data_IF_653103425135
#
_entry.id   IF_653103425135
#
_cell.length_a   1.000
_cell.length_b   1.000
_cell.length_c   1.000
_cell.angle_alpha   90.00
_cell.angle_beta   90.00
_cell.angle_gamma   90.00
#
_symmetry.space_group_name_H-M   'P 1'
#
loop_
_entity.id
_entity.type
_entity.pdbx_description
1 polymer ?
#
# COMPACT_ATOMS: atom_id res chain seq x y z
N UNK A 1 14.72 -25.04 22.24
CA UNK A 1 15.21 -23.36 22.45
C UNK A 1 15.29 -23.26 20.93
N UNK A 2 13.93 -22.89 20.41
CA UNK A 2 13.74 -21.67 18.83
C UNK A 2 14.29 -20.22 19.70
N UNK A 3 15.34 -19.89 18.40
CA UNK A 3 15.54 -18.58 18.57
C UNK A 3 15.09 -17.96 18.21
N UNK A 4 13.98 -17.20 19.35
CA UNK A 4 13.31 -16.04 18.87
C UNK A 4 13.65 -14.53 17.95
N UNK A 5 13.67 -14.19 16.38
CA UNK A 5 14.06 -13.59 15.90
C UNK A 5 13.44 -12.32 16.30
N UNK A 6 14.36 -11.85 17.32
CA UNK A 6 14.25 -10.47 17.54
C UNK A 6 13.96 -9.34 16.13
N UNK A 7 13.51 -8.67 16.07
CA UNK A 7 13.23 -7.58 15.48
C UNK A 7 14.65 -6.22 14.93
N UNK A 8 15.27 -6.10 16.03
CA UNK A 8 16.39 -5.72 16.93
C UNK A 8 17.55 -6.05 15.49
N UNK A 9 17.54 -6.80 15.47
CA UNK A 9 18.76 -7.07 14.73
C UNK A 9 18.49 -6.82 13.23
N UNK A 10 17.36 -6.38 12.57
CA UNK A 10 17.15 -5.59 11.47
C UNK A 10 16.54 -4.45 11.41
N UNK A 11 16.55 -3.73 12.85
CA UNK A 11 16.44 -2.51 13.00
C UNK A 11 17.65 -1.20 12.73
N UNK A 12 18.99 -2.12 12.09
CA UNK A 12 20.11 -1.02 11.42
C UNK A 12 19.35 -0.47 10.05
N UNK A 13 19.37 0.90 10.45
CA UNK A 13 18.97 1.62 8.70
C UNK A 13 19.47 1.04 7.33
N UNK A 14 18.36 1.06 6.66
CA UNK A 14 18.40 0.80 5.31
C UNK A 14 20.20 1.04 5.14
N UNK A 15 20.88 0.67 4.19
CA UNK A 15 22.26 1.16 3.22
C UNK A 15 21.79 1.50 2.20
N UNK A 16 22.36 3.03 2.35
CA UNK A 16 21.59 3.62 1.32
C UNK A 16 21.66 3.33 -0.27
N UNK A 17 20.08 3.82 -0.50
CA UNK A 17 20.19 3.19 -2.18
C UNK A 17 20.48 4.54 -2.69
N UNK A 18 21.30 3.99 -4.21
CA UNK A 18 22.52 4.62 -4.83
C UNK A 18 22.76 6.15 -4.69
N UNK A 19 23.29 6.89 -4.02
CA UNK A 19 24.05 8.25 -3.87
C UNK A 19 23.58 8.74 -5.02
N UNK A 20 22.59 9.67 -5.31
CA UNK A 20 22.13 10.62 -6.29
C UNK A 20 20.87 10.76 -6.57
N UNK A 21 20.20 11.26 -7.02
CA UNK A 21 19.33 11.38 -8.34
C UNK A 21 19.55 11.02 -10.01
N UNK A 22 18.95 10.64 -10.66
CA UNK A 22 19.18 10.38 -11.93
C UNK A 22 18.62 11.60 -12.95
N UNK A 23 19.17 12.70 -12.73
CA UNK A 23 18.56 13.84 -13.76
C UNK A 23 17.83 13.26 -15.26
N UNK A 24 18.69 12.29 -15.86
CA UNK A 24 18.16 11.61 -17.06
C UNK A 24 16.94 10.93 -17.48
N UNK A 25 16.71 10.16 -16.23
CA UNK A 25 15.73 9.37 -15.77
C UNK A 25 14.45 10.06 -15.37
N UNK A 26 14.49 11.25 -14.87
CA UNK A 26 13.96 12.37 -14.17
C UNK A 26 13.53 13.27 -15.41
N UNK A 27 14.21 13.88 -16.22
CA UNK A 27 13.78 14.39 -17.73
C UNK A 27 13.00 13.39 -18.56
N UNK A 28 12.92 12.43 -18.44
CA UNK A 28 12.61 11.48 -19.14
C UNK A 28 11.00 11.34 -18.67
N UNK A 29 10.87 10.64 -17.12
CA UNK A 29 9.27 10.46 -16.75
C UNK A 29 8.48 11.58 -16.57
N UNK A 30 9.44 13.08 -16.01
CA UNK A 30 8.40 14.33 -15.86
C UNK A 30 7.42 14.61 -16.53
N UNK A 31 7.58 14.73 -18.51
CA UNK A 31 6.47 14.74 -19.20
C UNK A 31 5.27 13.68 -19.00
N UNK A 32 5.66 12.53 -18.62
CA UNK A 32 4.46 11.44 -18.50
C UNK A 32 3.81 11.90 -17.20
N UNK A 33 4.95 11.66 -15.91
CA UNK A 33 4.09 12.34 -15.00
C UNK A 33 3.44 13.15 -14.35
N UNK A 34 3.58 14.56 -15.43
CA UNK A 34 2.83 16.32 -15.39
C UNK A 34 1.58 15.65 -16.04
N UNK A 35 1.90 14.77 -17.53
CA UNK A 35 0.40 14.52 -18.37
C UNK A 35 -0.48 13.81 -17.45
N UNK A 36 -0.02 12.43 -16.54
CA UNK A 36 -0.74 11.72 -15.81
C UNK A 36 -1.55 12.55 -14.44
N UNK A 37 -0.93 13.24 -13.90
CA UNK A 37 -1.37 13.72 -12.64
C UNK A 37 -2.41 15.26 -13.53
N UNK A 38 -2.23 15.74 -14.87
CA UNK A 38 -3.51 16.41 -15.08
C UNK A 38 -4.20 15.50 -15.20
N UNK A 39 -3.72 14.94 -16.37
CA UNK A 39 -5.54 13.74 -17.03
C UNK A 39 -6.50 12.93 -15.94
N UNK A 40 -5.67 12.77 -14.38
CA UNK A 40 -6.45 12.19 -13.64
C UNK A 40 -7.57 12.87 -12.73
N UNK A 41 -7.01 14.28 -12.88
CA UNK A 41 -8.22 15.28 -12.56
C UNK A 41 -9.05 14.91 -10.72
N UNK A 42 -8.25 14.60 -9.77
CA UNK A 42 -8.97 14.38 -8.67
C UNK A 42 -9.75 15.30 -8.31
N UNK A 43 -10.82 15.09 -7.88
CA UNK A 43 -11.57 16.39 -6.96
C UNK A 43 -12.59 15.93 -6.17
N UNK A 44 -12.77 16.19 -4.61
CA UNK A 44 -12.14 17.82 -4.47
C UNK A 44 -10.91 17.58 -4.16
N UNK A 45 -10.77 19.07 -3.79
CA UNK A 45 -9.00 19.30 -3.26
C UNK A 45 -8.91 18.35 -2.11
N UNK A 46 -7.31 18.36 -1.58
CA UNK A 46 -6.82 17.28 -0.66
C UNK A 46 -7.41 18.02 0.49
N UNK A 47 -7.56 17.30 2.03
CA UNK A 47 -7.74 17.82 2.97
C UNK A 47 -7.29 16.77 4.42
N UNK A 48 -7.03 17.54 5.55
CA UNK A 48 -6.61 16.36 6.67
C UNK A 48 -7.65 16.97 7.75
N UNK A 49 -8.34 16.21 8.72
CA UNK A 49 -8.83 16.20 9.87
C UNK A 49 -8.43 15.98 11.25
N UNK A 50 -8.24 16.58 12.50
CA UNK A 50 -8.06 15.82 13.46
C UNK A 50 -6.28 15.45 13.57
N UNK A 51 -5.89 15.54 12.71
CA UNK A 51 -4.23 15.22 12.89
C UNK A 51 -3.60 15.22 13.90
N UNK A 52 -3.31 16.28 14.62
CA UNK A 52 -2.49 15.70 15.97
C UNK A 52 -3.36 14.95 16.70
N UNK A 53 -4.24 14.80 17.07
CA UNK A 53 -4.90 13.81 17.59
C UNK A 53 -5.11 12.58 17.14
N UNK A 54 -5.32 12.32 15.90
CA UNK A 54 -4.81 11.23 14.99
C UNK A 54 -3.11 10.29 15.36
N UNK A 55 -2.86 11.27 15.48
CA UNK A 55 -0.98 10.94 15.98
C UNK A 55 -0.51 10.44 17.07
N UNK A 56 -1.72 11.57 18.25
CA UNK A 56 -1.58 11.05 19.35
C UNK A 56 -2.60 9.30 19.61
N UNK A 57 -3.24 9.01 19.09
CA UNK A 57 -4.27 7.60 19.39
C UNK A 57 -3.49 6.30 18.76
N UNK A 58 -2.39 6.62 17.26
CA UNK A 58 -1.84 5.75 16.23
C UNK A 58 -0.74 5.53 17.09
N UNK A 59 0.16 6.60 17.78
CA UNK A 59 0.95 6.21 18.44
C UNK A 59 1.04 4.94 19.93
N UNK A 60 -0.17 5.79 20.91
CA UNK A 60 -0.62 4.82 21.80
C UNK A 60 -1.54 3.77 21.16
N UNK A 61 -2.05 3.39 20.06
CA UNK A 61 -2.57 2.09 20.12
C UNK A 61 -1.17 1.44 19.85
N UNK A 62 0.04 2.30 18.83
CA UNK A 62 1.10 0.93 18.17
C UNK A 62 1.73 0.55 19.36
N UNK A 63 2.19 1.53 20.33
CA UNK A 63 2.70 1.21 22.01
C UNK A 63 1.81 -0.28 22.84
N UNK A 64 0.69 -0.68 22.17
CA UNK A 64 0.03 -1.51 23.14
C UNK A 64 0.11 -3.14 22.22
N UNK A 65 0.35 -2.63 20.92
CA UNK A 65 0.64 -4.18 19.86
C UNK A 65 1.90 -5.07 20.86
N UNK A 66 3.01 -3.90 21.50
CA UNK A 66 4.11 -5.02 21.56
C UNK A 66 5.17 -4.32 20.65
N UNK A 67 5.18 -4.35 19.24
CA UNK A 67 5.89 -4.42 18.00
C UNK A 67 6.72 -3.12 18.29
N UNK A 68 8.32 -3.56 18.37
CA UNK A 68 9.32 -2.26 18.13
C UNK A 68 9.41 -1.35 17.26
N UNK A 69 9.20 -0.14 17.49
CA UNK A 69 8.63 0.97 16.78
C UNK A 69 10.04 2.10 16.64
N UNK A 70 11.24 1.80 17.45
CA UNK A 70 12.14 3.08 17.74
C UNK A 70 11.95 4.10 17.13
N UNK A 71 12.51 5.54 17.36
CA UNK A 71 12.22 6.54 16.48
C UNK A 71 13.26 6.36 15.27
N UNK A 72 13.16 6.43 14.09
CA UNK A 72 13.82 6.41 13.55
C UNK A 72 13.97 4.52 12.86
N UNK A 73 13.49 3.80 13.52
CA UNK A 73 13.92 2.47 12.60
C UNK A 73 12.90 2.16 11.52
N UNK A 74 12.96 1.37 11.05
CA UNK A 74 12.40 0.80 9.76
C UNK A 74 10.52 0.25 9.81
N UNK A 75 10.53 -0.06 10.89
CA UNK A 75 9.05 -0.23 11.86
C UNK A 75 8.31 1.25 12.16
N UNK A 76 9.06 2.00 12.65
CA UNK A 76 8.49 3.41 12.99
C UNK A 76 8.31 4.36 11.06
N UNK A 77 9.59 3.94 10.61
CA UNK A 77 8.61 5.17 9.60
C UNK A 77 7.61 4.16 8.41
N UNK A 78 7.57 2.83 8.63
CA UNK A 78 6.15 1.95 8.41
C UNK A 78 4.83 2.58 8.83
N UNK A 79 5.13 2.59 10.64
CA UNK A 79 4.26 3.18 10.71
C UNK A 79 4.06 5.16 10.71
N UNK A 80 4.46 5.48 10.41
CA UNK A 80 4.32 6.48 9.70
C UNK A 80 3.50 6.61 8.63
N UNK A 81 3.71 5.78 7.55
CA UNK A 81 3.35 5.51 6.45
C UNK A 81 1.93 5.33 6.76
N UNK A 82 1.81 3.70 7.82
CA UNK A 82 -0.38 3.77 8.11
C UNK A 82 -0.86 4.96 8.67
N UNK A 83 -0.01 6.34 9.05
CA UNK A 83 -0.40 7.11 10.00
C UNK A 83 -0.87 8.48 8.37
N UNK A 84 0.22 8.57 8.16
CA UNK A 84 -0.13 9.58 6.56
C UNK A 84 -1.08 8.79 5.73
N UNK A 85 -0.85 7.65 5.47
CA UNK A 85 -2.57 7.08 4.40
C UNK A 85 -4.00 6.86 4.93
N UNK A 86 -4.00 6.95 6.74
CA UNK A 86 -5.31 6.90 7.37
C UNK A 86 -5.49 8.72 7.60
N UNK A 87 -4.60 9.66 7.73
CA UNK A 87 -4.78 10.78 7.61
C UNK A 87 -5.78 11.62 6.32
N UNK A 88 -4.70 11.36 5.52
CA UNK A 88 -4.47 11.79 4.07
C UNK A 88 -6.19 11.21 3.14
N UNK A 89 -6.27 10.05 3.63
CA UNK A 89 -7.17 9.09 2.92
C UNK A 89 -8.60 9.05 2.95
N UNK A 90 -8.70 9.42 4.96
CA UNK A 90 -9.65 9.22 5.44
C UNK A 90 -9.83 10.27 6.45
N UNK A 91 -9.98 11.29 6.15
CA UNK A 91 -10.09 12.70 6.95
C UNK A 91 -11.08 12.77 8.01
N UNK A 92 -12.40 12.42 7.31
CA UNK A 92 -13.77 12.71 8.07
C UNK A 92 -14.20 11.21 8.48
N UNK A 93 -13.35 10.53 8.45
CA UNK A 93 -13.71 8.83 9.35
C UNK A 93 -13.59 9.04 10.79
N UNK A 94 -14.54 8.05 11.33
CA UNK A 94 -13.72 7.89 12.79
C UNK A 94 -12.36 8.05 13.19
N UNK A 95 -12.08 8.65 14.08
CA UNK A 95 -10.74 8.07 14.41
C UNK A 95 -10.79 6.55 15.40
N UNK A 96 -11.48 6.09 15.35
CA UNK A 96 -11.44 4.36 15.52
C UNK A 96 -10.77 3.89 14.48
N UNK A 97 -12.00 4.00 13.51
CA UNK A 97 -11.37 3.51 11.67
C UNK A 97 -9.88 3.92 11.41
N UNK A 98 -9.90 5.56 11.87
CA UNK A 98 -8.02 6.28 11.24
C UNK A 98 -7.07 5.26 12.15
N UNK A 99 -7.34 5.01 12.88
CA UNK A 99 -6.51 4.29 13.76
C UNK A 99 -6.15 3.02 13.56
N UNK A 100 -7.44 2.50 12.93
CA UNK A 100 -7.56 0.69 12.61
C UNK A 100 -6.39 0.59 11.25
N UNK A 101 -7.01 1.55 10.36
CA UNK A 101 -6.35 1.24 9.18
C UNK A 101 -4.47 1.80 9.20
N UNK A 102 -4.59 2.74 10.24
CA UNK A 102 -3.49 3.19 9.87
C UNK A 102 -2.08 2.24 11.19
N UNK A 103 -2.86 0.94 12.02
CA UNK A 103 -2.10 0.52 12.90
C UNK A 103 -1.80 -1.17 11.68
N UNK A 104 -2.93 -1.19 11.34
CA UNK A 104 -3.04 -2.06 9.72
C UNK A 104 -2.05 -2.09 8.99
N UNK A 105 -1.73 -1.23 8.22
CA UNK A 105 -0.88 -0.26 7.21
C UNK A 105 0.39 -0.68 7.59
N UNK A 106 0.65 0.16 9.00
CA UNK A 106 1.97 -0.37 9.47
C UNK A 106 2.08 -2.15 10.00
N UNK A 107 1.45 -2.84 10.55
CA UNK A 107 1.83 -4.01 10.46
C UNK A 107 1.91 -4.72 9.61
N UNK A 108 0.80 -4.79 8.15
CA UNK A 108 0.76 -5.36 7.13
C UNK A 108 2.41 -4.70 6.18
N UNK A 109 2.97 -3.47 5.82
CA UNK A 109 3.38 -3.38 5.58
C UNK A 109 5.39 -4.20 6.26
N UNK A 110 5.13 -4.08 7.25
CA UNK A 110 6.48 -5.12 7.91
C UNK A 110 5.79 -6.74 7.80
N UNK A 111 4.93 -6.50 7.66
CA UNK A 111 4.73 -7.97 7.18
C UNK A 111 5.24 -8.60 5.73
N UNK A 112 5.01 -7.83 4.64
CA UNK A 112 5.43 -8.00 3.52
C UNK A 112 6.62 -7.90 3.31
N UNK A 113 7.71 -6.90 4.34
CA UNK A 113 9.20 -7.29 4.56
C UNK A 113 9.54 -8.99 5.14
N UNK A 114 8.80 -9.96 5.37
CA UNK A 114 8.89 -10.92 5.86
C UNK A 114 10.44 -11.72 4.91
N UNK A 115 11.01 -11.71 4.39
CA UNK A 115 11.77 -12.38 3.31
C UNK A 115 13.08 -11.73 4.18
N UNK A 116 13.19 -10.61 4.30
CA UNK A 116 14.42 -9.49 4.82
C UNK A 116 14.45 -9.72 5.68
N UNK A 117 13.03 -10.13 7.06
CA UNK A 117 13.08 -10.65 8.25
C UNK A 117 13.16 -11.34 8.87
N UNK A 118 13.69 -12.57 7.43
CA UNK A 118 13.65 -14.40 8.28
C UNK A 118 12.63 -14.86 8.37
N UNK A 119 11.37 -14.25 8.36
CA UNK A 119 10.50 -14.90 8.98
C UNK A 119 9.28 -15.64 7.86
N UNK A 120 9.37 -15.99 6.37
CA UNK A 120 8.50 -16.69 5.56
C UNK A 120 8.47 -17.56 6.14
N UNK A 121 8.87 -18.86 6.40
CA UNK A 121 8.15 -20.16 7.27
C UNK A 121 7.16 -19.82 8.10
N UNK A 122 6.85 -18.91 8.63
CA UNK A 122 6.08 -18.84 9.87
C UNK A 122 4.68 -17.29 8.70
N UNK A 123 5.13 -16.60 7.75
CA UNK A 123 4.33 -16.34 7.59
C UNK A 123 2.92 -17.43 6.53
N UNK A 124 3.75 -18.20 5.91
CA UNK A 124 3.47 -19.41 5.18
C UNK A 124 2.49 -20.11 5.98
N UNK A 125 2.62 -20.30 7.06
CA UNK A 125 1.64 -20.94 8.28
C UNK A 125 0.60 -20.19 8.88
N UNK A 126 0.96 -18.38 8.66
CA UNK A 126 -0.38 -17.47 9.41
C UNK A 126 -1.74 -18.02 9.47
N UNK A 127 -2.43 -18.57 8.10
CA UNK A 127 -3.62 -18.62 7.76
C UNK A 127 -3.80 -20.03 8.39
N UNK A 128 -3.07 -20.77 8.46
CA UNK A 128 -3.66 -22.09 9.03
C UNK A 128 -3.74 -21.84 10.71
N UNK A 129 -2.81 -21.33 10.86
CA UNK A 129 -2.71 -21.05 12.52
C UNK A 129 -3.82 -20.13 12.65
N UNK A 130 -4.21 -18.87 11.97
CA UNK A 130 -5.13 -18.33 12.32
C UNK A 130 -6.93 -18.97 12.44
N UNK A 131 -6.53 -19.88 11.24
CA UNK A 131 -8.09 -20.89 11.16
C UNK A 131 -8.26 -21.74 11.96
N UNK A 132 -7.12 -22.31 12.70
CA UNK A 132 -7.18 -23.54 13.98
C UNK A 132 -7.10 -23.11 15.59
N UNK A 133 -7.22 -21.28 15.59
CA UNK A 133 -6.80 -20.62 16.74
C UNK A 133 -5.39 -21.07 17.65
N UNK A 134 -4.53 -21.02 17.17
CA UNK A 134 -2.83 -21.67 17.33
C UNK A 134 -2.29 -20.04 17.41
N UNK A 135 -1.77 -20.08 18.69
CA UNK A 135 -0.73 -18.70 18.47
C UNK A 135 0.32 -18.70 17.60
N UNK A 136 0.11 -17.09 16.97
CA UNK A 136 1.15 -16.77 15.83
C UNK A 136 2.72 -16.71 16.23
N UNK A 137 3.79 -17.27 15.81
CA UNK A 137 4.92 -17.34 16.77
C UNK A 137 5.98 -16.11 17.20
N UNK A 138 5.53 -14.74 16.51
CA UNK A 138 6.12 -13.93 16.59
C UNK A 138 5.38 -12.56 16.92
N UNK A 139 5.79 -11.70 17.66
CA UNK A 139 5.30 -10.13 18.05
C UNK A 139 4.33 -9.47 17.04
N UNK A 140 4.61 -9.58 15.44
CA UNK A 140 4.50 -8.60 14.70
C UNK A 140 3.02 -9.70 14.12
N UNK A 141 3.26 -10.97 14.01
CA UNK A 141 2.16 -11.95 13.80
C UNK A 141 0.98 -11.71 14.55
N UNK A 142 1.45 -11.95 15.77
CA UNK A 142 0.06 -11.77 16.71
C UNK A 142 -0.58 -10.38 16.82
N UNK A 143 0.40 -9.33 17.16
CA UNK A 143 -0.13 -7.95 16.69
C UNK A 143 -1.32 -7.76 15.47
N UNK A 144 -0.63 -8.39 13.97
CA UNK A 144 -1.42 -8.31 12.87
C UNK A 144 -2.83 -9.03 12.94
N UNK A 145 -2.56 -10.63 13.60
CA UNK A 145 -4.21 -11.34 14.06
C UNK A 145 -4.68 -10.83 14.77
N UNK A 146 -4.06 -10.14 15.46
CA UNK A 146 -4.87 -9.36 16.61
C UNK A 146 -6.11 -7.72 16.16
N UNK A 147 -5.32 -7.41 15.13
CA UNK A 147 -5.78 -6.53 14.04
C UNK A 147 -7.11 -6.79 13.47
N UNK A 148 -6.71 -7.80 12.84
CA UNK A 148 -7.23 -8.79 11.88
C UNK A 148 -9.06 -8.79 12.17
N UNK A 149 -8.99 -8.99 14.01
CA UNK A 149 -10.13 -9.33 14.17
C UNK A 149 -10.99 -8.04 14.65
N UNK A 150 -10.28 -6.94 14.48
CA UNK A 150 -10.96 -6.10 14.93
C UNK A 150 -11.79 -5.15 13.55
N UNK A 151 -11.74 -6.01 12.52
CA UNK A 151 -12.28 -5.72 11.58
C UNK A 151 -14.03 -5.81 11.55
N UNK A 152 -14.39 -7.22 11.98
CA UNK A 152 -16.19 -7.20 12.63
C UNK A 152 -16.30 -6.09 13.48
N UNK A 153 -15.48 -5.42 14.50
CA UNK A 153 -15.91 -4.08 14.63
C UNK A 153 -16.45 -3.38 13.93
N UNK A 154 -15.97 -2.70 13.20
CA UNK A 154 -15.70 -1.64 12.01
C UNK A 154 -16.14 -1.59 11.09
N UNK A 155 -16.54 -2.87 9.81
CA UNK A 155 -17.21 -3.22 8.77
C UNK A 155 -18.29 -3.90 9.26
N UNK A 156 -19.28 -4.19 7.93
CA UNK A 156 -20.38 -4.74 7.94
C UNK A 156 -19.63 -6.46 7.73
N UNK A 157 -20.36 -7.48 8.55
CA UNK A 157 -19.62 -8.87 8.03
C UNK A 157 -19.29 -9.08 6.81
N UNK A 158 -19.68 -8.77 5.61
CA UNK A 158 -19.27 -9.17 4.36
C UNK A 158 -18.18 -8.51 3.93
N UNK A 159 -18.10 -7.48 4.04
CA UNK A 159 -16.71 -6.41 3.51
C UNK A 159 -15.73 -6.58 4.56
N UNK A 160 -15.96 -7.26 6.21
CA UNK A 160 -14.71 -7.21 7.16
C UNK A 160 -14.49 -9.50 6.67
N UNK A 161 -15.05 -9.96 6.05
CA UNK A 161 -14.81 -11.50 5.42
C UNK A 161 -13.92 -10.81 3.91
N UNK A 162 -14.25 -9.77 3.50
CA UNK A 162 -13.42 -9.39 1.85
C UNK A 162 -11.84 -8.57 2.82
N UNK A 163 -12.13 -7.70 3.00
CA UNK A 163 -10.48 -7.12 4.27
C UNK A 163 -9.98 -8.11 4.69
N UNK A 164 -10.44 -9.29 5.33
CA UNK A 164 -9.70 -10.42 5.77
C UNK A 164 -8.90 -11.20 4.76
N UNK A 165 -9.64 -11.76 3.84
CA UNK A 165 -9.48 -12.38 2.72
C UNK A 165 -8.05 -11.40 1.94
N UNK A 166 -8.47 -10.42 1.58
CA UNK A 166 -7.56 -9.67 1.05
C UNK A 166 -5.97 -9.35 2.19
N UNK A 167 -6.11 -9.72 3.14
CA UNK A 167 -5.04 -9.81 3.78
C UNK A 167 -4.59 -10.86 4.11
N UNK A 168 -5.48 -12.33 4.24
CA UNK A 168 -4.63 -13.43 3.65
C UNK A 168 -3.75 -13.79 3.12
N UNK A 169 -4.18 -13.43 1.61
CA UNK A 169 -3.53 -12.96 0.32
C UNK A 169 -2.50 -12.31 0.41
N UNK A 170 -2.49 -10.74 1.52
CA UNK A 170 -0.84 -10.78 1.78
C UNK A 170 -0.17 -11.64 1.87
N UNK A 171 -0.12 -12.30 2.62
CA UNK A 171 1.22 -12.87 3.90
C UNK A 171 1.06 -14.37 2.68
N UNK A 172 0.01 -15.11 2.02
CA UNK A 172 0.24 -15.85 1.12
C UNK A 172 1.03 -15.56 0.11
N UNK A 173 0.99 -14.29 -0.79
CA UNK A 173 1.53 -13.56 -1.89
C UNK A 173 3.08 -13.24 -1.71
N UNK A 174 3.35 -12.86 -0.37
CA UNK A 174 5.43 -12.13 0.33
C UNK A 174 5.49 -13.78 0.71
N UNK A 175 4.66 -14.64 0.87
CA UNK A 175 5.97 -16.34 1.23
C UNK A 175 5.61 -16.91 -0.30
N UNK A 176 4.75 -16.55 -1.19
CA UNK A 176 4.74 -17.52 -2.90
C UNK A 176 6.05 -16.71 -3.59
N UNK A 177 6.21 -15.36 -3.48
CA UNK A 177 7.06 -14.68 -3.98
C UNK A 177 8.68 -15.10 -3.70
N UNK A 178 8.77 -14.93 -2.15
CA UNK A 178 10.28 -15.89 -1.77
C UNK A 178 10.39 -16.92 -2.39
N UNK A 179 9.64 -17.85 -3.15
CA UNK A 179 10.24 -18.78 -3.69
C UNK A 179 10.81 -18.72 -4.79
N UNK A 180 12.08 -19.60 -4.73
CA UNK A 180 13.13 -19.49 -5.74
C UNK A 180 12.02 -19.45 -7.83
N UNK A 181 11.60 -20.60 -7.41
CA UNK A 181 10.71 -21.02 -9.29
C UNK A 181 9.88 -19.63 -9.46
N UNK A 182 9.36 -18.99 -8.48
CA UNK A 182 8.32 -17.75 -8.56
C UNK A 182 9.26 -16.23 -9.10
N UNK A 183 10.51 -16.50 -8.06
CA UNK A 183 11.20 -15.09 -8.84
C UNK A 183 11.70 -15.07 -10.41
N UNK A 184 12.20 -16.16 -10.66
CA UNK A 184 12.72 -16.60 -11.82
C UNK A 184 11.25 -15.94 -12.87
N UNK A 185 10.06 -16.34 -12.77
CA UNK A 185 9.25 -15.90 -13.36
C UNK A 185 9.03 -14.48 -14.21
N UNK A 186 9.57 -13.66 -13.94
CA UNK A 186 10.40 -11.83 -13.98
C UNK A 186 10.99 -12.16 -15.14
N UNK A 187 12.42 -13.18 -14.82
CA UNK A 187 13.30 -12.92 -16.08
C UNK A 187 12.76 -13.83 -17.17
N UNK A 188 12.52 -15.09 -16.80
CA UNK A 188 11.88 -15.65 -18.37
C UNK A 188 10.05 -16.09 -17.74
N UNK A 189 9.41 -15.39 -18.44
CA UNK A 189 8.06 -15.31 -18.69
C UNK A 189 7.89 -16.03 -19.54
N UNK A 190 6.69 -17.17 -19.45
CA UNK A 190 6.05 -18.16 -20.16
C UNK A 190 5.04 -17.35 -21.20
N UNK A 191 4.72 -17.64 -22.24
CA UNK A 191 4.23 -17.34 -23.71
C UNK A 191 2.57 -17.58 -22.96
N UNK A 192 2.36 -17.76 -22.10
CA UNK A 192 0.43 -17.27 -21.91
C UNK A 192 0.36 -17.48 -20.37
N UNK A 193 1.43 -16.86 -19.86
CA UNK A 193 1.63 -16.20 -18.63
C UNK A 193 0.81 -14.71 -17.94
N UNK A 194 0.14 -14.24 -19.17
CA UNK A 194 0.07 -12.36 -19.21
C UNK A 194 -0.59 -11.95 -18.22
N UNK A 195 -1.46 -12.70 -17.13
CA UNK A 195 -2.18 -12.25 -16.07
C UNK A 195 -1.09 -11.96 -14.74
N UNK A 196 0.03 -12.59 -14.76
CA UNK A 196 0.70 -13.46 -13.75
C UNK A 196 1.31 -11.98 -13.19
N UNK A 197 1.62 -10.74 -14.04
CA UNK A 197 2.14 -9.75 -13.05
C UNK A 197 0.78 -9.19 -11.99
N UNK A 198 -0.40 -9.27 -12.76
CA UNK A 198 -1.49 -8.85 -12.05
C UNK A 198 -2.19 -9.97 -10.75
N UNK A 199 -2.09 -11.26 -11.27
CA UNK A 199 -2.28 -12.64 -10.09
C UNK A 199 -1.26 -12.04 -8.69
N UNK A 200 -0.03 -11.56 -8.71
CA UNK A 200 0.97 -11.55 -7.89
C UNK A 200 0.43 -10.11 -6.99
N UNK A 201 0.40 -8.90 -7.92
CA UNK A 201 0.26 -7.75 -7.88
C UNK A 201 -1.75 -7.14 -6.92
N UNK A 202 -2.07 -8.04 -7.29
CA UNK A 202 -3.85 -7.69 -6.55
C UNK A 202 -3.88 -8.51 -5.45
N UNK A 203 -2.51 -9.35 -4.61
CA UNK A 203 -2.36 -10.08 -3.69
C UNK A 203 -1.12 -9.56 -2.47
N UNK A 204 -0.32 -9.07 -3.21
CA UNK A 204 0.74 -8.27 -2.13
C UNK A 204 -0.08 -6.67 -2.56
N UNK A 205 -0.69 -6.09 -3.34
CA UNK A 205 -1.11 -4.96 -2.78
C UNK A 205 -2.22 -4.12 -1.78
N UNK A 206 -2.96 -5.52 -1.72
CA UNK A 206 -4.47 -5.68 -0.82
C UNK A 206 -5.10 -4.71 -1.06
N UNK A 207 -5.23 -4.39 -2.30
CA UNK A 207 -5.86 -2.90 -2.72
C UNK A 207 -7.69 -3.20 -2.67
N UNK A 208 -7.90 -4.06 -2.52
CA UNK A 208 -9.17 -4.80 -2.07
C UNK A 208 -9.88 -3.70 -0.69
N UNK A 209 -8.89 -4.39 0.26
CA UNK A 209 -8.88 -3.56 1.66
C UNK A 209 -9.09 -2.94 1.94
N UNK A 210 -8.17 -1.61 1.54
CA UNK A 210 -7.77 -0.58 0.87
C UNK A 210 -8.84 -0.05 0.82
N UNK A 211 -9.84 -0.17 -0.55
CA UNK A 211 -11.07 0.32 -1.39
C UNK A 211 -11.97 0.14 -0.56
N UNK A 212 -12.42 -1.21 0.37
CA UNK A 212 -12.99 -1.35 1.44
C UNK A 212 -12.86 -0.43 2.64
N UNK A 213 -11.74 -0.03 3.11
CA UNK A 213 -11.27 0.70 3.98
C UNK A 213 -12.41 2.54 4.28
N UNK A 214 -12.56 2.84 2.97
CA UNK A 214 -13.48 3.63 2.82
C UNK A 214 -14.88 3.71 3.54
N UNK A 215 -15.24 3.01 3.54
CA UNK A 215 -16.81 2.20 3.71
C UNK A 215 -16.97 1.85 5.33
N UNK A 216 -16.52 2.30 5.92
CA UNK A 216 -16.70 1.43 7.64
C UNK A 216 -18.63 1.58 8.01
N UNK A 217 -18.94 0.20 8.37
CA UNK A 217 -20.44 0.12 8.50
C UNK A 217 -21.15 1.28 9.15
N UNK A 218 -20.68 2.04 10.25
CA UNK A 218 -21.36 3.17 11.39
C UNK A 218 -21.16 4.54 10.20
N UNK A 219 -21.09 4.61 9.17
CA UNK A 219 -20.79 5.80 8.02
C UNK A 219 -22.02 5.54 7.17
N UNK A 220 -20.97 4.09 6.65
CA UNK A 220 -21.75 3.83 5.27
C UNK A 220 -22.16 2.31 5.14
N UNK A 221 -23.62 2.41 5.51
CA UNK A 221 -24.32 1.10 5.91
C UNK A 221 -24.57 0.19 4.89
N UNK A 222 -24.61 0.81 3.92
CA UNK A 222 -25.17 0.31 2.21
C UNK A 222 -23.99 -0.04 1.48
N UNK A 223 -24.16 -1.07 1.39
CA UNK A 223 -22.81 -1.95 0.62
C UNK A 223 -23.08 -2.48 -0.91
N UNK A 224 -24.86 -2.20 -1.45
CA UNK A 224 -24.87 -1.78 -3.01
C UNK A 224 -25.09 -0.66 -3.37
N UNK A 225 -24.28 -0.08 -3.12
CA UNK A 225 -23.47 1.70 -3.39
C UNK A 225 -22.29 1.16 -3.93
N UNK A 226 -21.32 1.02 -3.29
CA UNK A 226 -20.24 0.75 -3.44
C UNK A 226 -19.41 -0.26 -4.53
N UNK A 227 -20.09 -1.16 -4.28
CA UNK A 227 -19.85 -2.63 -4.70
C UNK A 227 -19.33 -2.70 -6.22
N UNK A 228 -20.04 -2.55 -7.44
CA UNK A 228 -19.67 -2.23 -8.41
C UNK A 228 -18.47 -1.33 -8.83
N UNK A 229 -18.32 -0.38 -8.12
CA UNK A 229 -16.24 -0.14 -8.46
C UNK A 229 -15.60 -0.39 -7.71
N UNK A 230 -15.62 -1.62 -6.41
CA UNK A 230 -14.65 -2.22 -5.85
C UNK A 230 -13.23 -2.54 -5.99
N UNK A 231 -13.49 -3.35 -7.23
CA UNK A 231 -12.44 -4.11 -8.72
C UNK A 231 -11.77 -2.59 -8.87
N UNK A 232 -12.40 -1.56 -9.72
CA UNK A 232 -11.91 -0.55 -9.62
C UNK A 232 -10.72 0.52 -8.80
N UNK A 233 -11.31 0.51 -7.89
CA UNK A 233 -10.97 0.87 -6.67
C UNK A 233 -9.85 0.43 -6.26
N UNK A 234 -9.17 -1.29 -6.31
CA UNK A 234 -8.83 -1.89 -5.87
C UNK A 234 -7.12 -1.67 -7.19
N UNK A 235 -7.89 -1.34 -8.35
CA UNK A 235 -6.83 -1.48 -9.68
C UNK A 235 -6.17 -0.02 -9.85
N UNK A 236 -7.35 0.77 -9.12
CA UNK A 236 -6.50 2.62 -8.84
C UNK A 236 -5.49 2.74 -7.95
N UNK A 237 -6.08 1.78 -6.89
CA UNK A 237 -5.03 2.39 -5.36
C UNK A 237 -3.21 1.27 -6.28
N UNK A 238 -4.05 0.25 -6.44
CA UNK A 238 -2.63 -0.59 -7.18
C UNK A 238 -1.56 0.15 -8.02
N UNK A 239 -2.43 0.92 -8.99
CA UNK A 239 -1.50 1.28 -10.80
C UNK A 239 -0.98 2.50 -10.04
N UNK A 240 -1.65 3.60 -9.48
CA UNK A 240 -0.91 4.71 -8.96
C UNK A 240 -0.45 4.76 -7.99
N UNK A 241 -0.33 3.34 -7.30
CA UNK A 241 1.27 3.33 -6.57
C UNK A 241 2.36 3.14 -7.42
N UNK A 242 2.19 1.85 -8.77
CA UNK A 242 3.28 1.26 -9.14
C UNK A 242 3.74 2.80 -10.58
N UNK A 243 3.13 3.49 -10.92
CA UNK A 243 3.06 4.55 -11.51
C UNK A 243 3.89 5.91 -10.62
N UNK A 244 3.75 6.03 -9.56
CA UNK A 244 4.33 6.78 -8.64
C UNK A 244 5.08 6.82 -8.28
N UNK A 245 5.44 5.23 -7.91
CA UNK A 245 6.46 4.87 -7.52
C UNK A 245 8.28 3.94 -7.99
N UNK A 246 7.70 4.17 -9.73
CA UNK A 246 8.29 3.81 -10.97
C UNK A 246 10.02 4.67 -10.85
N UNK A 247 10.09 5.56 -10.25
CA UNK A 247 11.17 6.71 -10.40
C UNK A 247 12.11 6.27 -9.40
N UNK A 248 11.49 6.00 -7.69
CA UNK A 248 12.33 5.39 -6.60
C UNK A 248 12.70 4.18 -7.11
N UNK A 249 11.60 3.01 -7.26
CA UNK A 249 12.22 1.76 -8.07
C UNK A 249 13.09 1.72 -9.14
N UNK A 250 13.21 1.86 -10.17
CA UNK A 250 14.17 2.48 -11.25
C UNK A 250 15.51 3.12 -10.61
N UNK A 251 15.20 3.98 -9.59
CA UNK A 251 16.79 4.55 -9.05
C UNK A 251 17.38 2.95 -8.20
N UNK A 252 16.48 2.56 -7.10
CA UNK A 252 16.78 1.35 -6.85
C UNK A 252 17.48 -0.15 -7.35
N UNK A 253 17.46 -0.15 -8.80
CA UNK A 253 17.89 -1.09 -9.49
C UNK A 253 16.56 -1.94 -9.43
N UNK A 254 15.51 -2.03 -8.66
CA UNK A 254 14.29 -2.54 -8.96
C UNK A 254 13.43 -3.00 -10.09
N UNK A 255 13.51 -4.33 -10.53
CA UNK A 255 13.33 -4.85 -11.86
C UNK A 255 12.08 -5.73 -11.58
N UNK A 256 11.94 -6.35 -9.75
CA UNK A 256 10.82 -7.04 -9.73
C UNK A 256 9.64 -6.43 -9.10
N UNK A 257 8.93 -5.39 -10.38
CA UNK A 257 7.76 -4.77 -9.61
C UNK A 257 6.34 -4.92 -11.20
N UNK A 258 5.46 -4.31 -10.54
CA UNK A 258 4.17 -5.14 -11.41
C UNK A 258 4.42 -4.23 -12.93
N UNK A 259 5.29 -3.30 -13.00
CA UNK A 259 5.43 -2.46 -14.64
C UNK A 259 6.56 -3.39 -15.13
N UNK A 260 7.19 -3.74 -15.17
CA UNK A 260 8.81 -4.88 -15.55
C UNK A 260 8.52 -5.92 -15.65
N UNK A 261 7.39 -6.68 -14.44
CA UNK A 261 6.86 -7.79 -14.89
C UNK A 261 5.44 -7.74 -16.21
N UNK A 262 5.21 -6.95 -16.26
CA UNK A 262 3.45 -6.55 -17.09
C UNK A 262 4.78 -6.13 -18.83
N UNK A 263 5.83 -5.29 -18.79
CA UNK A 263 6.54 -5.72 -19.61
C UNK A 263 7.33 -7.07 -20.53
N UNK A 264 7.98 -7.68 -19.35
CA UNK A 264 8.59 -8.95 -19.65
C UNK A 264 7.01 -9.72 -20.24
N UNK A 265 6.39 -9.45 -19.50
CA UNK A 265 4.75 -10.85 -20.12
C UNK A 265 4.44 -10.42 -21.21
N UNK A 266 4.00 -8.96 -21.74
CA UNK A 266 3.87 -8.69 -22.61
C UNK A 266 4.69 -8.27 -24.09
N UNK A 267 5.89 -8.27 -23.76
CA UNK A 267 6.54 -8.60 -24.82
C UNK A 267 7.67 -6.92 -25.16
N UNK A 268 6.95 -5.92 -24.02
CA UNK A 268 7.18 -4.41 -24.77
C UNK A 268 8.05 -4.24 -23.62
N UNK A 269 8.79 -2.64 -24.04
CA UNK A 269 9.79 -2.15 -23.03
C UNK A 269 8.68 -1.54 -21.82
N UNK A 270 9.41 -1.27 -20.68
CA UNK A 270 9.22 -0.91 -19.27
C UNK A 270 7.84 0.59 -19.22
N UNK A 271 8.52 1.27 -20.33
CA UNK A 271 7.96 2.50 -20.50
C UNK A 271 6.69 2.55 -21.24
N UNK A 272 6.85 1.55 -22.37
CA UNK A 272 4.80 1.19 -22.89
C UNK A 272 3.80 0.60 -21.83
N UNK A 273 4.83 -0.14 -21.39
CA UNK A 273 3.82 -0.80 -19.83
C UNK A 273 3.26 0.10 -18.42
N UNK A 274 4.24 1.03 -18.31
CA UNK A 274 4.28 2.39 -17.88
C UNK A 274 3.37 3.32 -18.28
N UNK A 275 3.21 3.63 -19.63
CA UNK A 275 2.20 4.68 -20.24
C UNK A 275 1.11 3.81 -20.14
N UNK A 276 0.88 2.34 -20.70
CA UNK A 276 -0.59 1.91 -20.12
C UNK A 276 -0.93 1.50 -19.24
N UNK A 277 0.16 1.35 -18.03
CA UNK A 277 -0.56 1.38 -16.19
C UNK A 277 -1.01 2.46 -15.74
N UNK A 278 -0.78 3.90 -16.52
CA UNK A 278 -1.05 5.22 -16.07
C UNK A 278 -2.25 5.17 -16.64
N UNK A 279 -2.91 5.36 -18.53
CA UNK A 279 -4.05 5.03 -18.88
C UNK A 279 -5.28 4.32 -17.81
N UNK A 280 -4.48 2.99 -17.53
CA UNK A 280 -5.48 1.99 -16.98
C UNK A 280 -5.98 2.48 -15.84
N UNK A 281 -5.15 3.43 -14.68
CA UNK A 281 -5.71 4.31 -13.62
C UNK A 281 -6.75 5.46 -13.90
N UNK A 282 -6.06 6.07 -15.09
CA UNK A 282 -7.28 6.86 -15.12
C UNK A 282 -8.38 6.65 -15.70
N UNK A 283 -8.90 5.42 -16.23
CA UNK A 283 -9.60 5.18 -17.08
C UNK A 283 -10.59 4.17 -15.37
N UNK A 284 -9.63 3.53 -14.88
CA UNK A 284 -10.39 3.05 -13.38
C UNK A 284 -11.18 4.26 -12.65
N UNK A 285 -10.30 5.27 -12.50
CA UNK A 285 -10.76 6.86 -11.50
C UNK A 285 -12.25 7.18 -12.44
N UNK A 286 -12.47 7.59 -13.89
CA UNK A 286 -13.24 7.90 -14.52
C UNK A 286 -14.41 6.62 -14.34
N UNK A 287 -14.28 5.32 -14.11
CA UNK A 287 -15.54 4.45 -14.08
C UNK A 287 -16.01 4.57 -12.68
N UNK A 288 -14.94 4.42 -11.57
CA UNK A 288 -15.20 4.88 -10.21
C UNK A 288 -16.40 6.44 -9.71
N UNK A 289 -16.14 7.08 -10.78
CA UNK A 289 -16.82 8.42 -10.62
C UNK A 289 -18.17 8.07 -11.54
N UNK A 290 -17.62 7.26 -12.50
CA UNK A 290 -19.35 6.89 -12.81
C UNK A 290 -20.38 6.24 -12.56
N UNK A 291 -19.66 5.22 -11.19
CA UNK A 291 -20.41 4.24 -10.64
C UNK A 291 -20.94 4.76 -9.64
N UNK A 292 -20.57 6.11 -9.06
CA UNK A 292 -20.84 7.09 -7.54
C UNK A 292 -21.49 8.21 -7.88
N UNK A 293 -21.46 8.76 -9.15
CA UNK A 293 -21.95 9.94 -9.46
C UNK A 293 -23.29 9.89 -8.78
N UNK A 294 -23.52 10.98 -8.02
CA UNK A 294 -24.68 11.10 -7.17
C UNK A 294 -24.99 10.40 -5.86
N UNK A 295 -24.39 9.87 -5.35
CA UNK A 295 -24.64 8.64 -4.60
C UNK A 295 -24.00 9.26 -3.02
N UNK A 296 -23.68 10.68 -3.44
CA UNK A 296 -23.58 11.68 -1.88
C UNK A 296 -22.61 11.40 -1.65
N UNK A 297 -22.68 11.51 0.14
CA UNK A 297 -21.29 10.75 1.06
C UNK A 297 -20.70 9.71 0.43
N UNK A 298 -21.17 8.68 -0.13
CA UNK A 298 -20.09 7.54 -0.89
C UNK A 298 -18.99 8.38 -1.65
N UNK A 299 -19.53 8.74 -2.91
CA UNK A 299 -19.01 9.45 -3.73
C UNK A 299 -17.88 10.52 -3.43
N UNK A 300 -18.07 11.02 -2.10
CA UNK A 300 -17.45 11.94 -1.35
C UNK A 300 -16.52 11.47 -0.50
N UNK A 301 -16.33 10.33 0.06
CA UNK A 301 -15.39 9.58 0.75
C UNK A 301 -14.49 8.94 -0.37
N UNK A 302 -14.87 8.42 -1.01
CA UNK A 302 -14.00 7.81 -2.23
C UNK A 302 -13.22 9.18 -2.99
N UNK A 303 -13.94 9.95 -3.32
CA UNK A 303 -12.98 11.00 -3.89
C UNK A 303 -12.29 12.11 -3.23
N UNK A 304 -12.48 11.90 -1.84
CA UNK A 304 -11.64 12.40 -0.67
C UNK A 304 -10.29 11.33 -0.71
N UNK A 305 -10.54 10.06 -0.40
CA UNK A 305 -9.45 8.91 -0.73
C UNK A 305 -8.88 8.68 -1.77
N UNK A 306 -9.17 9.04 -3.01
CA UNK A 306 -8.32 9.13 -4.01
C UNK A 306 -7.27 10.67 -4.33
N UNK A 307 -8.44 11.42 -3.56
CA UNK A 307 -7.16 13.14 -3.60
C UNK A 307 -6.57 12.37 -2.27
N UNK A 308 -6.77 11.67 -1.40
CA UNK A 308 -5.76 11.88 -0.13
C UNK A 308 -4.41 11.03 -0.79
N UNK A 309 -4.78 9.76 -1.36
CA UNK A 309 -3.49 9.02 -1.64
C UNK A 309 -2.78 9.08 -2.54
N UNK A 310 -3.36 9.99 -4.10
CA UNK A 310 -2.47 10.77 -4.93
C UNK A 310 -1.40 11.68 -3.87
N UNK A 311 -1.96 12.60 -3.27
CA UNK A 311 -1.30 13.91 -2.49
C UNK A 311 -0.14 12.98 -1.74
N UNK A 312 -0.38 11.74 -0.61
CA UNK A 312 0.65 11.44 -0.04
C UNK A 312 1.65 10.90 -0.77
N UNK A 313 1.69 10.30 -2.02
CA UNK A 313 2.81 10.08 -3.13
C UNK A 313 3.44 11.53 -3.39
N UNK A 314 2.74 12.29 -3.78
CA UNK A 314 3.18 13.79 -4.12
C UNK A 314 4.15 14.46 -2.55
N UNK A 315 3.46 14.11 -1.85
CA UNK A 315 4.43 14.89 -0.58
C UNK A 315 5.07 14.07 0.13
N UNK A 316 5.54 12.47 -0.04
CA UNK A 316 6.15 11.84 1.09
C UNK A 316 7.89 11.66 0.03
N UNK A 317 8.99 11.66 0.89
CA UNK A 317 10.21 11.73 0.26
C UNK A 317 10.57 10.65 -0.32
N UNK A 318 9.66 9.34 -0.17
CA UNK A 318 9.55 8.16 -0.22
C UNK A 318 9.63 7.50 -1.78
N UNK A 319 8.41 8.78 -2.23
CA UNK A 319 8.64 8.39 -3.66
C UNK A 319 9.58 9.49 -4.69
N UNK A 320 10.49 10.58 -4.05
CA UNK A 320 11.49 11.50 -4.48
C UNK A 320 10.48 12.08 -5.70
N UNK A 321 9.71 11.98 -5.83
CA UNK A 321 8.63 13.00 -6.82
C UNK A 321 8.85 14.55 -7.19
N UNK A 322 9.79 15.13 -6.25
CA UNK A 322 10.38 16.26 -6.26
C UNK A 322 11.75 16.95 -6.83
N UNK A 323 12.26 15.60 -6.94
CA UNK A 323 13.54 15.19 -8.45
C UNK A 323 12.85 15.10 -9.68
N UNK A 324 11.76 14.59 -10.11
CA UNK A 324 11.07 14.54 -10.98
C UNK A 324 10.08 15.94 -11.36
N UNK A 325 9.90 17.20 -10.30
CA UNK A 325 9.51 18.39 -10.68
C UNK A 325 8.03 18.09 -10.50
N UNK A 326 7.42 17.32 -9.94
CA UNK A 326 6.06 17.33 -9.72
C UNK A 326 5.35 16.57 -8.06
N UNK A 327 6.68 16.65 -7.25
CA UNK A 327 6.60 16.39 -5.94
C UNK A 327 6.69 17.78 -5.37
N UNK A 328 6.11 17.49 -3.99
CA UNK A 328 6.37 18.80 -2.96
C UNK A 328 7.42 18.22 -2.07
N UNK A 329 7.80 19.73 -1.30
CA UNK A 329 9.00 19.19 -0.05
C UNK A 329 8.43 18.32 0.68
N UNK A 330 9.18 17.35 1.60
CA UNK A 330 8.25 16.71 2.49
C UNK A 330 8.06 17.38 3.63
N UNK A 331 6.30 17.09 4.00
CA UNK A 331 5.93 17.51 5.27
C UNK A 331 6.42 16.96 6.31
N UNK A 332 6.75 16.10 6.69
CA UNK A 332 7.77 15.46 7.84
C UNK A 332 9.09 15.25 7.70
N UNK A 333 9.28 15.19 8.66
CA UNK A 333 10.41 14.52 8.87
C UNK A 333 11.01 13.37 8.88
N UNK A 334 10.69 12.77 7.68
CA UNK A 334 11.52 11.22 7.06
C UNK A 334 12.97 11.47 7.12
N UNK A 335 13.65 10.54 7.52
CA UNK A 335 14.89 10.39 7.54
C UNK A 335 15.61 10.28 5.89
N UNK A 336 15.05 10.65 5.30
CA UNK A 336 16.00 11.24 4.15
C UNK A 336 17.80 11.82 4.21
N UNK A 337 18.25 10.69 4.09
CA UNK A 337 19.74 11.13 4.77
C UNK A 337 19.71 12.58 3.87
N UNK A 338 20.38 13.59 4.69
CA UNK A 338 20.66 14.97 4.23
C UNK A 338 21.14 14.79 2.84
N UNK A 339 21.43 15.65 2.03
CA UNK A 339 22.42 15.64 0.75
C UNK A 339 24.11 15.78 1.17
#
# INVERSE_FOLDING_TARGET
>A
MLATPTLSNFDKPSLPSSEGGDPALAARLQPLYSRFLTDLDLQPEYRRHESEKLMEEVLKFAKSTGVPHDLNSHSYQSLMVGYTYADNCLPYHDIEVKVYVAIYTWLATICDDAEALGIIDDVQLFEQRFILGEEQPTVLLRAFADQLKLTYKLYHPLVANLILCSSLNLLTSTSLVARKGIKEKGDHPSKGGNYFAWYIRERDGVGEAYSWFTFPKRQFPDLDIPIEAIEDMTRFIAYLNDVLSFYKESLAGETHNYINHTAAYEGVDSDAALHKTAQDTIDCARRIESVLAGKGEYEKAWRLHASGYLQMHVQRGRYRLIEVGVGDAPDVHEVIKKI
#
